data_IF_111984394790
#
_entry.id   IF_111984394790
#
_cell.length_a   1.000
_cell.length_b   1.000
_cell.length_c   1.000
_cell.angle_alpha   90.00
_cell.angle_beta   90.00
_cell.angle_gamma   90.00
#
_symmetry.space_group_name_H-M   'P 1'
#
loop_
_entity.id
_entity.type
_entity.pdbx_description
1 polymer ?
#
# COMPACT_ATOMS: atom_id res chain seq x y z
N UNK A 1 -26.61 12.95 9.40
CA UNK A 1 -25.31 13.84 10.00
C UNK A 1 -24.77 14.24 8.81
N UNK A 2 -24.84 15.99 9.00
CA UNK A 2 -23.93 16.66 7.85
C UNK A 2 -22.36 16.27 7.89
N UNK A 3 -21.90 16.12 6.54
CA UNK A 3 -20.43 16.22 6.66
C UNK A 3 -20.15 17.84 7.10
N UNK A 4 -19.03 17.91 7.85
CA UNK A 4 -18.49 19.22 7.92
C UNK A 4 -18.10 19.77 6.91
N UNK A 5 -18.11 21.02 6.33
CA UNK A 5 -17.61 21.87 5.32
C UNK A 5 -16.15 21.68 5.38
N UNK A 6 -15.60 22.34 3.84
CA UNK A 6 -14.16 22.18 4.12
C UNK A 6 -13.50 22.94 4.76
N UNK A 7 -12.35 22.79 5.20
CA UNK A 7 -11.59 23.44 6.39
C UNK A 7 -10.27 23.83 5.76
N UNK A 8 -10.07 25.09 5.67
CA UNK A 8 -9.05 25.80 5.32
C UNK A 8 -8.61 26.52 6.23
N UNK A 9 -7.05 26.55 7.08
CA UNK A 9 -6.59 27.12 7.88
C UNK A 9 -5.27 27.71 7.45
N UNK A 10 -4.97 28.57 7.43
CA UNK A 10 -3.88 29.69 7.62
C UNK A 10 -3.41 29.32 8.80
N UNK A 11 -1.93 29.20 8.94
CA UNK A 11 -0.93 29.22 10.29
C UNK A 11 -0.76 30.45 9.70
N UNK A 12 -0.74 31.71 10.58
CA UNK A 12 -0.08 33.15 10.33
C UNK A 12 1.54 32.92 11.11
N UNK A 13 2.36 32.96 10.73
CA UNK A 13 3.61 33.19 11.60
C UNK A 13 3.70 34.65 10.75
N UNK A 14 4.30 35.57 11.57
CA UNK A 14 4.91 37.30 11.15
C UNK A 14 6.26 36.56 10.81
N UNK A 15 6.47 35.86 9.42
CA UNK A 15 7.66 35.46 8.89
C UNK A 15 7.65 35.27 7.44
N UNK A 16 8.92 35.24 6.16
CA UNK A 16 8.37 34.83 5.13
C UNK A 16 8.27 33.50 5.04
N UNK A 17 7.35 33.20 4.51
CA UNK A 17 6.74 31.73 4.54
C UNK A 17 5.12 31.17 4.54
N UNK A 18 4.21 31.62 4.11
CA UNK A 18 2.82 31.09 4.85
C UNK A 18 2.48 30.14 4.54
N UNK A 19 2.43 28.63 5.78
CA UNK A 19 1.83 27.38 5.43
C UNK A 19 0.27 27.30 5.45
N UNK A 20 -0.10 26.42 4.75
CA UNK A 20 -1.30 27.00 4.33
C UNK A 20 -1.86 25.41 4.92
N UNK A 21 -2.67 24.80 5.64
CA UNK A 21 -3.66 23.82 5.71
C UNK A 21 -4.81 23.41 5.01
N UNK A 22 -5.05 22.72 4.35
CA UNK A 22 -6.27 22.51 3.18
C UNK A 22 -6.54 21.06 3.58
N UNK A 23 -7.63 20.84 4.19
CA UNK A 23 -9.06 19.54 4.46
C UNK A 23 -10.15 19.71 3.00
N UNK A 24 -9.86 19.53 1.79
CA UNK A 24 -10.57 19.85 1.17
C UNK A 24 -11.86 18.18 1.51
N UNK A 25 -13.43 18.69 0.88
CA UNK A 25 -13.89 17.99 0.80
C UNK A 25 -13.37 16.17 0.08
N UNK A 26 -13.26 15.09 0.42
CA UNK A 26 -12.39 14.27 0.43
C UNK A 26 -13.77 12.97 -0.50
N UNK A 27 -15.00 13.35 -0.27
CA UNK A 27 -16.34 12.75 -1.16
C UNK A 27 -16.94 13.46 -1.61
N UNK A 28 -18.05 13.32 -2.50
CA UNK A 28 -18.86 13.76 -3.34
C UNK A 28 -19.89 12.82 -3.87
N UNK A 29 -21.24 12.66 -3.70
CA UNK A 29 -22.20 11.76 -3.90
C UNK A 29 -21.63 10.33 -2.94
N UNK A 30 -21.28 10.69 -1.76
CA UNK A 30 -21.31 9.40 -1.43
C UNK A 30 -19.92 8.63 -1.98
N UNK A 31 -19.24 9.03 -2.80
CA UNK A 31 -17.95 8.52 -3.45
C UNK A 31 -16.99 9.05 -3.33
N UNK A 32 -15.59 8.12 -3.02
CA UNK A 32 -13.87 8.92 -2.88
C UNK A 32 -13.76 9.55 -4.16
N UNK A 33 -13.52 10.87 -4.03
CA UNK A 33 -13.02 11.34 -4.92
C UNK A 33 -11.09 11.28 -5.40
N UNK A 34 -10.94 10.59 -6.12
CA UNK A 34 -9.64 10.28 -6.45
C UNK A 34 -9.28 11.41 -7.70
N UNK A 35 -9.57 12.14 -8.37
CA UNK A 35 -9.24 13.08 -9.14
C UNK A 35 -8.72 14.39 -8.73
N UNK A 36 -7.94 15.36 -8.57
CA UNK A 36 -7.74 16.09 -7.52
C UNK A 36 -8.62 17.75 -8.17
N UNK A 37 -8.60 17.30 -9.66
CA UNK A 37 -9.51 18.47 -9.98
C UNK A 37 -10.61 18.48 -9.35
N UNK A 38 -11.56 17.70 -9.02
CA UNK A 38 -12.58 17.44 -8.13
C UNK A 38 -12.88 17.31 -6.95
N UNK A 39 -11.59 17.64 -6.09
CA UNK A 39 -11.68 18.04 -4.98
C UNK A 39 -12.74 19.23 -4.47
N UNK A 40 -13.13 19.47 -3.42
CA UNK A 40 -13.70 20.54 -3.16
C UNK A 40 -13.29 21.57 -1.93
N UNK A 41 -12.29 22.49 -2.14
CA UNK A 41 -12.12 23.22 -3.75
C UNK A 41 -10.95 22.24 -4.39
N UNK A 42 -11.74 22.42 -5.70
CA UNK A 42 -10.66 21.69 -6.51
C UNK A 42 -8.99 22.21 -6.04
N UNK A 43 -8.06 21.57 -6.72
CA UNK A 43 -6.36 21.47 -6.45
C UNK A 43 -6.34 22.34 -6.96
N UNK A 44 -6.35 22.78 -8.27
CA UNK A 44 -6.03 23.77 -9.14
C UNK A 44 -6.27 25.03 -8.16
N UNK A 45 -7.22 25.39 -8.37
CA UNK A 45 -8.17 26.62 -7.18
C UNK A 45 -7.28 26.60 -6.12
N UNK A 46 -7.16 25.56 -5.36
CA UNK A 46 -6.19 26.03 -3.98
C UNK A 46 -4.81 26.67 -4.59
N UNK A 47 -4.20 25.91 -5.60
CA UNK A 47 -2.60 26.53 -5.95
C UNK A 47 -2.48 27.77 -6.51
N UNK A 48 -3.71 28.32 -7.14
CA UNK A 48 -4.14 29.46 -7.35
C UNK A 48 -4.37 30.84 -6.29
N UNK A 49 -5.45 30.14 -5.64
CA UNK A 49 -5.50 31.34 -4.45
C UNK A 49 -4.52 31.67 -3.44
N UNK A 50 -3.47 30.54 -3.57
CA UNK A 50 -2.24 31.21 -2.57
C UNK A 50 -0.69 30.82 -3.17
N UNK A 51 -0.87 31.76 -3.99
CA UNK A 51 0.42 31.50 -4.89
C UNK A 51 1.85 31.81 -3.92
N UNK A 52 2.78 31.09 -4.23
CA UNK A 52 4.03 31.35 -3.85
C UNK A 52 3.92 30.87 -1.70
N UNK A 53 2.72 30.26 -1.43
CA UNK A 53 2.16 29.74 -0.55
C UNK A 53 3.41 28.42 -0.16
N UNK A 54 3.75 27.44 1.15
CA UNK A 54 4.02 26.48 1.07
C UNK A 54 2.54 25.73 1.31
N UNK A 55 2.05 24.48 1.03
CA UNK A 55 0.41 23.70 1.04
C UNK A 55 0.48 22.78 1.39
N UNK A 56 -0.05 22.15 2.87
CA UNK A 56 -0.40 20.48 3.25
C UNK A 56 -1.64 20.37 2.39
N UNK A 57 -1.89 19.33 2.16
CA UNK A 57 -3.28 18.95 1.21
C UNK A 57 -3.61 17.65 1.25
N UNK A 58 -4.78 17.46 2.73
CA UNK A 58 -5.14 16.30 3.21
C UNK A 58 -6.30 15.43 1.90
N UNK A 59 -5.81 14.85 1.37
CA UNK A 59 -6.89 13.93 0.52
C UNK A 59 -6.54 12.35 0.81
N UNK A 60 -7.83 11.93 0.10
CA UNK A 60 -8.00 10.49 0.23
C UNK A 60 -6.45 9.47 0.04
N UNK A 61 -6.54 8.40 0.42
CA UNK A 61 -5.54 7.99 -0.12
C UNK A 61 -5.67 6.93 -1.35
N UNK A 62 -6.54 7.06 -2.41
CA UNK A 62 -6.93 6.47 -3.61
C UNK A 62 -6.38 7.44 -4.47
N UNK A 63 -6.22 9.12 -3.88
CA UNK A 63 -6.20 10.42 -5.24
C UNK A 63 -5.29 10.24 -5.51
N UNK A 64 -5.31 10.73 -7.19
CA UNK A 64 -3.92 10.31 -7.58
C UNK A 64 -3.20 11.80 -7.77
N UNK A 65 -1.92 11.53 -7.62
CA UNK A 65 -0.82 12.55 -7.71
C UNK A 65 -0.19 11.88 -8.61
N UNK A 66 -0.34 11.87 -10.01
CA UNK A 66 0.86 11.01 -11.06
C UNK A 66 1.56 12.64 -11.18
N UNK A 67 0.66 13.71 -11.45
CA UNK A 67 1.24 14.86 -12.10
C UNK A 67 1.73 15.69 -10.70
N UNK A 68 1.80 15.05 -9.30
CA UNK A 68 2.16 15.96 -8.57
C UNK A 68 3.95 16.18 -8.36
N UNK A 69 4.06 17.65 -8.02
CA UNK A 69 5.95 17.58 -8.15
C UNK A 69 6.57 17.72 -6.61
N UNK A 70 5.77 17.42 -5.87
CA UNK A 70 5.95 17.92 -4.03
C UNK A 70 6.27 16.57 -3.38
N UNK A 71 6.04 16.98 -2.05
CA UNK A 71 6.11 15.48 -1.69
C UNK A 71 4.68 15.06 -1.46
N UNK A 72 4.36 13.28 -1.68
CA UNK A 72 3.21 12.61 -1.02
C UNK A 72 3.64 11.63 0.12
N UNK A 73 2.92 12.04 0.91
CA UNK A 73 3.33 11.16 2.11
C UNK A 73 1.67 10.51 2.28
N UNK A 74 1.81 8.98 2.46
CA UNK A 74 0.85 8.25 2.74
C UNK A 74 1.04 7.62 3.88
N UNK A 75 0.05 7.68 4.71
CA UNK A 75 0.05 7.30 6.37
C UNK A 75 -1.19 5.71 6.32
N UNK A 76 -0.83 4.76 7.26
CA UNK A 76 -1.54 3.78 7.58
C UNK A 76 -1.37 4.11 9.14
N UNK A 77 -2.57 3.42 9.67
CA UNK A 77 -2.34 2.95 11.22
C UNK A 77 -2.93 1.62 11.32
N UNK A 78 -2.41 0.65 11.76
CA UNK A 78 -2.92 -0.49 12.08
C UNK A 78 -2.89 -1.09 10.82
N UNK A 79 -2.35 -1.11 10.04
CA UNK A 79 -2.51 -1.85 8.69
C UNK A 79 -3.71 -1.16 7.38
N UNK A 80 -4.17 -0.33 7.92
CA UNK A 80 -5.04 0.45 7.40
C UNK A 80 -4.71 2.02 6.60
N UNK A 81 -4.49 1.85 5.39
CA UNK A 81 -4.35 3.44 4.85
C UNK A 81 -5.47 4.44 5.36
N UNK A 82 -4.93 5.39 6.15
CA UNK A 82 -5.88 6.71 6.37
C UNK A 82 -5.84 7.48 5.41
N UNK A 83 -5.03 8.25 4.83
CA UNK A 83 -4.60 9.16 4.20
C UNK A 83 -3.97 9.76 3.32
N UNK A 84 -3.81 10.34 2.56
CA UNK A 84 -2.55 10.83 1.37
C UNK A 84 -2.56 12.57 2.14
N UNK A 85 -1.28 12.92 2.08
CA UNK A 85 -1.01 14.57 2.01
C UNK A 85 -0.38 14.76 0.78
N UNK A 86 -0.93 15.65 0.36
CA UNK A 86 0.37 16.23 -1.18
C UNK A 86 0.73 17.63 -0.31
N UNK A 87 2.37 17.79 -0.33
CA UNK A 87 3.11 18.84 0.23
C UNK A 87 3.50 19.48 -0.83
N UNK A 88 3.70 20.86 -0.98
CA UNK A 88 4.10 21.51 -1.76
C UNK A 88 5.78 21.68 -2.22
N UNK A 89 6.33 21.57 -2.76
CA UNK A 89 8.18 21.01 -3.20
C UNK A 89 8.60 22.03 -1.93
N UNK A 90 8.65 23.48 -1.31
CA UNK A 90 8.93 23.81 -0.19
C UNK A 90 9.43 23.06 1.43
N UNK A 91 8.14 21.76 1.71
CA UNK A 91 8.76 20.63 2.81
C UNK A 91 9.62 20.01 2.80
N UNK A 92 10.18 19.60 2.00
CA UNK A 92 11.11 18.13 1.66
C UNK A 92 11.56 18.01 0.49
N UNK A 93 12.91 17.38 0.71
CA UNK A 93 13.88 17.39 -0.60
C UNK A 93 13.42 16.05 -1.29
N UNK A 94 12.32 15.26 -0.76
CA UNK A 94 12.56 14.00 -1.07
C UNK A 94 10.53 14.08 -1.76
N UNK A 95 10.37 13.31 -2.69
CA UNK A 95 8.82 13.56 -3.24
C UNK A 95 7.74 12.54 -2.86
N UNK A 96 8.03 10.74 -2.37
CA UNK A 96 7.28 10.07 -1.28
C UNK A 96 7.77 9.57 -0.24
N UNK A 97 6.66 9.45 -0.03
CA UNK A 97 6.92 8.90 1.72
C UNK A 97 5.81 8.20 2.00
N UNK A 98 6.29 6.62 2.67
CA UNK A 98 4.95 6.14 3.76
C UNK A 98 5.72 6.12 4.93
N UNK A 99 4.33 6.82 5.53
CA UNK A 99 4.08 6.91 7.42
C UNK A 99 3.36 5.19 7.97
N UNK A 100 4.02 4.37 8.49
CA UNK A 100 3.64 3.18 8.87
C UNK A 100 3.42 3.27 10.11
N UNK A 101 2.46 3.32 10.84
CA UNK A 101 2.24 3.46 12.64
C UNK A 101 1.27 2.24 13.15
N UNK A 102 1.58 1.45 14.03
CA UNK A 102 1.21 0.26 14.88
C UNK A 102 1.34 0.95 16.28
N UNK A 103 0.41 0.25 17.05
CA UNK A 103 1.06 -0.08 18.19
C UNK A 103 2.48 -0.18 18.86
N UNK A 104 3.28 1.04 19.36
CA UNK A 104 4.57 0.44 19.63
C UNK A 104 5.83 0.83 18.82
N UNK A 105 5.27 1.34 17.38
CA UNK A 105 5.86 1.02 16.07
C UNK A 105 5.80 2.31 15.02
N UNK A 106 6.63 2.89 14.72
CA UNK A 106 6.18 4.00 13.52
C UNK A 106 8.02 3.34 13.01
N UNK A 107 7.44 3.39 11.45
CA UNK A 107 8.68 3.63 10.36
C UNK A 107 8.17 4.44 9.10
N UNK A 108 8.62 5.35 8.74
CA UNK A 108 8.98 6.35 7.82
C UNK A 108 9.97 5.83 6.29
N UNK A 109 9.40 5.47 5.29
CA UNK A 109 10.28 5.10 4.19
C UNK A 109 10.19 6.27 3.42
N UNK A 110 11.40 6.37 2.50
CA UNK A 110 10.84 7.55 1.25
C UNK A 110 11.92 7.27 0.27
N UNK A 111 12.21 7.89 -0.86
CA UNK A 111 12.30 7.22 -2.10
C UNK A 111 13.85 7.75 -2.48
N UNK A 112 14.54 8.30 -1.11
CA UNK A 112 16.18 8.18 -0.91
C UNK A 112 16.39 6.66 -1.00
N UNK A 113 16.02 5.67 -0.83
CA UNK A 113 16.32 4.30 -0.64
C UNK A 113 16.93 3.81 -1.90
N UNK A 114 17.12 2.41 -1.90
CA UNK A 114 17.82 1.41 -2.62
C UNK A 114 16.79 0.83 -3.90
N UNK A 115 17.02 0.10 -4.87
CA UNK A 115 16.27 -1.12 -5.89
C UNK A 115 16.55 -2.30 -4.90
N UNK A 116 15.96 -3.35 -5.37
CA UNK A 116 15.61 -4.75 -4.80
C UNK A 116 15.54 -5.47 -6.42
N UNK A 117 16.48 -6.43 -6.31
CA UNK A 117 16.54 -7.69 -7.49
C UNK A 117 15.03 -8.35 -7.24
N UNK A 118 14.62 -9.06 -8.14
CA UNK A 118 13.96 -10.05 -8.42
C UNK A 118 14.15 -11.57 -8.27
N UNK A 119 13.79 -12.45 -7.15
CA UNK A 119 14.83 -13.55 -7.10
C UNK A 119 13.12 -14.59 -6.58
N UNK A 120 13.85 -15.88 -6.75
CA UNK A 120 12.79 -16.71 -6.32
C UNK A 120 12.19 -16.70 -5.06
N UNK A 121 11.13 -17.54 -4.60
CA UNK A 121 10.59 -17.26 -3.19
C UNK A 121 11.77 -18.00 -2.13
N UNK A 122 11.70 -17.36 -1.00
CA UNK A 122 12.68 -17.49 0.21
C UNK A 122 11.64 -18.18 1.55
N UNK A 123 12.42 -18.11 2.09
CA UNK A 123 11.64 -18.62 3.26
C UNK A 123 10.47 -18.31 3.74
N UNK A 124 10.03 -16.75 3.85
CA UNK A 124 8.62 -15.86 4.02
C UNK A 124 8.17 -15.13 2.56
N UNK A 125 7.23 -15.39 2.36
CA UNK A 125 6.90 -14.42 1.18
C UNK A 125 5.38 -13.13 2.38
N UNK A 126 6.22 -11.91 1.55
CA UNK A 126 6.03 -10.93 2.54
C UNK A 126 4.78 -9.51 1.83
N UNK A 127 3.77 -9.46 2.55
CA UNK A 127 2.51 -8.41 2.00
C UNK A 127 3.29 -7.09 2.42
N UNK A 128 3.90 -5.77 1.55
CA UNK A 128 3.89 -4.45 2.46
C UNK A 128 2.85 -3.81 3.09
N UNK A 129 3.05 -3.17 3.58
CA UNK A 129 2.15 -1.99 4.51
C UNK A 129 1.33 -1.22 3.32
N UNK A 130 0.03 -1.17 3.18
CA UNK A 130 -0.79 -0.81 2.02
C UNK A 130 -0.39 1.14 2.24
N UNK A 131 0.36 1.69 3.00
CA UNK A 131 1.02 2.94 2.74
C UNK A 131 2.17 2.74 1.95
N UNK A 132 3.23 1.71 2.40
CA UNK A 132 4.25 1.52 1.48
C UNK A 132 4.00 1.37 -0.39
N UNK A 133 3.19 0.27 -0.61
CA UNK A 133 2.63 0.50 -1.72
C UNK A 133 1.87 1.62 -2.64
N UNK A 134 1.02 1.95 -1.69
CA UNK A 134 0.74 3.50 -2.59
C UNK A 134 1.48 4.58 -2.54
N UNK A 135 1.95 4.70 -1.83
CA UNK A 135 3.27 5.53 -1.91
C UNK A 135 3.89 5.31 -3.16
N UNK A 136 4.47 3.93 -3.53
CA UNK A 136 5.63 3.55 -4.58
C UNK A 136 6.61 3.07 -4.25
N UNK A 137 6.94 2.88 -2.89
CA UNK A 137 7.91 2.54 -2.16
C UNK A 137 8.38 1.56 -2.16
N UNK A 138 8.12 0.42 -2.61
CA UNK A 138 7.92 -1.25 -2.51
C UNK A 138 9.57 -1.71 -2.17
N UNK A 139 10.22 -1.31 -3.08
CA UNK A 139 11.46 -1.61 -3.37
C UNK A 139 12.43 -0.78 -2.74
N UNK A 140 12.06 0.25 -2.14
CA UNK A 140 12.75 0.79 -1.08
C UNK A 140 12.76 0.33 0.12
N UNK A 141 11.76 0.11 0.28
CA UNK A 141 11.13 -0.67 2.11
C UNK A 141 11.77 -2.21 1.65
N UNK A 142 11.75 -2.61 0.44
CA UNK A 142 12.41 -4.20 0.24
C UNK A 142 14.08 -3.88 0.73
N UNK A 143 14.22 -3.27 0.21
CA UNK A 143 16.19 -2.53 0.31
C UNK A 143 16.24 -2.99 1.36
N UNK A 144 15.86 -1.44 2.46
CA UNK A 144 15.98 -1.41 3.60
C UNK A 144 15.94 -2.54 4.76
N UNK A 145 15.53 -4.15 4.53
CA UNK A 145 15.03 -4.75 5.36
C UNK A 145 15.12 -6.09 4.40
N UNK A 146 16.55 -6.16 3.56
CA UNK A 146 16.96 -7.37 2.95
C UNK A 146 16.75 -7.78 1.86
N UNK A 147 15.08 -7.53 1.46
CA UNK A 147 14.06 -8.59 1.10
C UNK A 147 14.38 -8.55 -0.66
N UNK A 148 13.60 -9.02 -1.70
CA UNK A 148 14.05 -9.65 -3.00
C UNK A 148 12.28 -9.35 -3.16
N UNK A 149 12.22 -8.54 -4.85
CA UNK A 149 10.74 -9.08 -5.05
C UNK A 149 10.69 -10.17 -6.05
N UNK A 150 9.21 -11.04 -5.87
CA UNK A 150 8.85 -12.29 -7.11
C UNK A 150 8.55 -11.60 -8.40
N UNK A 151 7.84 -10.57 -8.75
CA UNK A 151 8.08 -9.94 -10.03
C UNK A 151 8.36 -8.38 -9.90
N UNK A 152 8.52 -7.73 -11.01
CA UNK A 152 8.83 -6.43 -10.71
C UNK A 152 7.87 -5.31 -10.85
N UNK A 153 6.64 -5.93 -11.18
CA UNK A 153 5.44 -5.22 -10.94
C UNK A 153 4.16 -5.70 -10.30
N UNK A 154 4.57 -6.65 -9.02
CA UNK A 154 3.92 -7.06 -8.25
C UNK A 154 4.27 -7.33 -6.60
N UNK A 155 3.86 -6.07 -5.88
CA UNK A 155 3.76 -5.51 -4.72
C UNK A 155 3.84 -7.08 -3.72
N UNK A 156 4.47 -7.78 -4.00
CA UNK A 156 4.91 -9.13 -2.80
C UNK A 156 6.81 -9.38 -3.04
N UNK A 157 6.82 -9.22 -1.76
CA UNK A 157 8.27 -9.57 -1.17
C UNK A 157 8.61 -10.66 -0.79
N UNK A 158 9.80 -11.07 -0.59
CA UNK A 158 9.98 -12.32 -0.02
C UNK A 158 11.70 -12.30 0.51
N UNK A 159 11.88 -13.24 1.78
CA UNK A 159 12.85 -12.71 2.53
C UNK A 159 12.89 -14.02 3.50
N UNK A 160 14.27 -14.46 4.27
CA UNK A 160 14.73 -15.11 5.42
C UNK A 160 14.38 -15.27 6.18
N UNK A 161 13.91 -13.94 6.43
CA UNK A 161 13.68 -13.39 8.15
C UNK A 161 12.65 -12.12 7.50
N UNK A 162 11.35 -12.23 8.52
CA UNK A 162 10.51 -11.23 8.76
C UNK A 162 10.96 -9.97 9.27
N UNK A 163 10.51 -8.68 8.81
CA UNK A 163 11.09 -7.53 9.02
C UNK A 163 10.65 -7.03 10.41
N UNK A 164 10.54 -6.60 11.65
CA UNK A 164 10.51 -6.32 12.78
C UNK A 164 9.11 -5.57 12.83
N UNK A 165 8.13 -5.83 13.30
CA UNK A 165 6.81 -5.07 13.41
C UNK A 165 6.24 -5.43 12.11
N UNK A 166 6.29 -6.73 11.03
CA UNK A 166 5.64 -6.60 10.33
C UNK A 166 5.24 -8.75 10.09
N UNK A 167 4.64 -8.83 9.41
CA UNK A 167 3.84 -10.35 9.20
C UNK A 167 4.10 -10.27 7.95
N UNK A 168 4.80 -12.12 8.05
CA UNK A 168 4.20 -13.03 6.87
C UNK A 168 3.90 -14.10 6.61
N UNK A 169 4.09 -14.48 5.30
CA UNK A 169 3.72 -16.13 5.47
C UNK A 169 4.70 -17.62 5.11
N UNK A 170 5.14 -18.19 6.16
CA UNK A 170 6.10 -19.18 6.01
C UNK A 170 5.79 -19.78 4.29
N UNK A 171 6.68 -19.75 3.58
CA UNK A 171 6.45 -20.04 2.04
C UNK A 171 6.93 -21.84 2.04
N UNK A 172 6.15 -22.53 1.01
CA UNK A 172 6.19 -23.89 1.63
C UNK A 172 6.37 -24.29 -0.48
N UNK A 173 5.68 -23.91 -1.36
CA UNK A 173 5.65 -24.41 -2.64
C UNK A 173 5.09 -23.21 -3.30
N UNK A 174 5.24 -23.23 -4.86
CA UNK A 174 4.98 -22.65 -6.07
C UNK A 174 4.17 -23.15 -6.91
N UNK A 175 3.19 -22.93 -7.28
CA UNK A 175 2.73 -23.95 -8.31
C UNK A 175 2.07 -23.22 -8.81
N UNK A 176 1.53 -23.43 -10.31
CA UNK A 176 0.53 -23.23 -11.40
C UNK A 176 -0.93 -22.87 -11.23
N UNK A 177 -1.57 -21.76 -11.29
CA UNK A 177 -3.25 -21.42 -10.25
C UNK A 177 -3.71 -22.92 -10.71
N UNK A 178 -4.02 -23.61 -11.93
CA UNK A 178 -4.41 -24.77 -12.37
C UNK A 178 -4.19 -26.32 -11.23
N UNK A 179 -3.47 -26.32 -10.90
CA UNK A 179 -2.10 -27.10 -9.39
C UNK A 179 -2.48 -26.29 -8.20
N UNK A 180 -3.30 -25.59 -7.91
CA UNK A 180 -3.67 -24.80 -6.63
C UNK A 180 -4.59 -25.76 -5.87
N UNK A 181 -5.74 -26.24 -6.30
CA UNK A 181 -6.80 -27.14 -5.03
C UNK A 181 -5.69 -28.66 -5.01
N UNK A 182 -5.31 -29.48 -6.02
CA UNK A 182 -4.67 -30.78 -5.49
C UNK A 182 -3.65 -30.17 -4.82
N UNK A 183 -2.77 -29.36 -5.11
CA UNK A 183 -1.59 -28.81 -3.73
C UNK A 183 -1.94 -28.83 -2.12
N UNK A 184 -3.21 -27.80 -2.54
CA UNK A 184 -3.62 -27.57 -0.75
C UNK A 184 -4.30 -28.42 -0.09
N UNK A 185 -4.61 -29.30 -1.04
CA UNK A 185 -5.30 -30.65 -0.27
C UNK A 185 -4.27 -31.85 0.27
N UNK A 186 -3.13 -31.97 -0.26
CA UNK A 186 -2.09 -32.46 -0.20
C UNK A 186 -1.23 -32.04 1.18
N UNK A 187 -1.55 -30.64 1.13
CA UNK A 187 -1.17 -30.03 2.86
C UNK A 187 -2.06 -30.13 3.85
N UNK A 188 -3.45 -30.85 3.47
CA UNK A 188 -4.12 -30.63 4.61
C UNK A 188 -4.77 -29.63 4.91
N UNK A 189 -4.64 -28.35 3.82
CA UNK A 189 -5.64 -27.16 3.97
C UNK A 189 -7.19 -26.94 4.42
N UNK A 190 -7.61 -26.53 5.31
CA UNK A 190 -8.79 -26.19 5.70
C UNK A 190 -9.36 -24.97 5.52
N UNK A 191 -9.18 -23.81 6.34
CA UNK A 191 -9.36 -22.60 6.48
C UNK A 191 -8.19 -21.92 5.44
N UNK A 192 -8.48 -20.91 4.80
CA UNK A 192 -7.67 -20.07 3.63
C UNK A 192 -7.45 -18.91 3.85
N UNK A 193 -6.16 -18.14 3.92
CA UNK A 193 -6.04 -16.87 3.72
C UNK A 193 -5.92 -16.38 2.46
N UNK A 194 -6.86 -15.89 1.56
CA UNK A 194 -6.15 -15.73 0.26
C UNK A 194 -5.82 -14.52 -0.30
N UNK A 195 -4.87 -14.46 -0.68
CA UNK A 195 -3.87 -12.29 -1.63
C UNK A 195 -3.77 -13.08 -3.01
N UNK A 196 -4.47 -11.51 -3.64
CA UNK A 196 -4.22 -11.35 -4.88
C UNK A 196 -3.85 -10.49 -5.53
N UNK A 197 -2.66 -10.30 -6.50
CA UNK A 197 -2.49 -9.12 -7.16
C UNK A 197 -2.25 -9.50 -8.66
N UNK A 198 -2.42 -8.38 -9.67
CA UNK A 198 -2.13 -8.70 -10.83
C UNK A 198 -3.03 -10.25 -11.58
N UNK A 199 -3.99 -10.62 -11.22
CA UNK A 199 -4.70 -11.95 -12.21
C UNK A 199 -5.83 -11.44 -11.65
N UNK A 200 -7.03 -12.15 -12.38
CA UNK A 200 -8.32 -11.49 -12.32
C UNK A 200 -9.36 -12.63 -11.75
N UNK A 201 -8.86 -12.76 -10.59
CA UNK A 201 -9.26 -13.77 -9.29
C UNK A 201 -10.08 -13.38 -8.27
N UNK A 202 -11.38 -13.50 -8.36
CA UNK A 202 -12.08 -13.63 -7.08
C UNK A 202 -11.96 -14.29 -5.84
N UNK A 203 -11.20 -13.94 -4.52
CA UNK A 203 -10.84 -14.93 -3.59
C UNK A 203 -12.14 -15.79 -2.94
N UNK A 204 -12.82 -15.17 -2.94
CA UNK A 204 -14.17 -15.56 -2.11
C UNK A 204 -14.97 -17.02 -2.92
N UNK A 205 -14.99 -16.48 -4.58
CA UNK A 205 -15.74 -17.41 -5.36
C UNK A 205 -14.31 -18.66 -4.99
N UNK A 206 -13.05 -18.43 -5.62
CA UNK A 206 -11.81 -18.95 -5.54
C UNK A 206 -11.77 -20.07 -4.18
N UNK A 207 -12.41 -19.22 -3.02
CA UNK A 207 -12.57 -20.63 -1.77
C UNK A 207 -13.70 -21.15 -1.92
N UNK A 208 -15.18 -21.02 -2.32
CA UNK A 208 -16.28 -21.53 -2.59
C UNK A 208 -15.56 -22.91 -3.81
N UNK A 209 -14.94 -23.03 -4.66
CA UNK A 209 -14.38 -23.81 -5.67
C UNK A 209 -13.30 -24.43 -5.29
N UNK A 210 -12.68 -24.48 -4.57
CA UNK A 210 -11.40 -25.15 -3.92
C UNK A 210 -12.35 -26.17 -2.27
N UNK A 211 -13.08 -25.59 -2.32
CA UNK A 211 -14.10 -26.89 -1.66
C UNK A 211 -12.84 -27.98 -0.31
N UNK A 212 -11.72 -26.65 0.33
CA UNK A 212 -10.90 -27.81 1.44
C UNK A 212 -11.83 -28.53 1.76
N UNK A 213 -11.39 -29.46 3.08
CA UNK A 213 -11.62 -30.17 3.66
C UNK A 213 -10.74 -30.19 5.02
N UNK A 214 -9.37 -30.45 4.98
CA UNK A 214 -8.43 -30.31 5.62
C UNK A 214 -8.97 -29.40 6.88
N UNK A 215 -7.83 -29.38 8.16
CA UNK A 215 -8.05 -28.69 9.02
C UNK A 215 -6.89 -27.84 9.32
N UNK A 216 -5.90 -27.63 8.84
CA UNK A 216 -4.54 -27.35 8.72
C UNK A 216 -5.07 -25.50 8.38
N UNK A 217 -4.44 -23.82 9.40
CA UNK A 217 -5.16 -23.02 8.58
C UNK A 217 -3.59 -22.64 7.52
N UNK A 218 -3.99 -22.26 6.34
CA UNK A 218 -2.82 -22.10 5.69
C UNK A 218 -2.92 -20.37 4.85
N UNK A 219 -2.37 -20.43 4.09
CA UNK A 219 -2.46 -18.84 3.43
C UNK A 219 -2.03 -19.48 1.47
N UNK A 220 -3.11 -18.46 0.94
CA UNK A 220 -2.18 -18.44 -0.74
C UNK A 220 -1.70 -17.44 -1.14
N UNK A 221 -0.93 -16.91 -1.65
CA UNK A 221 -0.25 -15.84 -2.45
C UNK A 221 -0.50 -16.19 -3.72
N UNK A 222 -1.63 -15.34 -4.42
CA UNK A 222 -1.82 -15.66 -5.95
C UNK A 222 -1.07 -14.19 -6.60
N UNK A 223 -0.39 -14.54 -7.98
CA UNK A 223 0.08 -13.63 -8.48
C UNK A 223 0.73 -13.52 -9.77
N UNK A 224 -0.03 -12.44 -10.41
CA UNK A 224 1.21 -12.93 -11.64
C UNK A 224 2.71 -12.83 -11.85
N UNK A 225 3.66 -13.99 -12.11
CA UNK A 225 4.85 -13.34 -12.40
C UNK A 225 4.96 -13.83 -13.97
N UNK A 226 5.90 -12.82 -14.56
CA UNK A 226 5.16 -13.33 -15.84
C UNK A 226 4.24 -12.91 -16.60
N UNK A 227 4.50 -13.86 -17.78
CA UNK A 227 3.06 -13.46 -18.42
C UNK A 227 1.56 -15.02 -17.70
N UNK A 228 2.32 -15.64 -16.10
CA UNK A 228 1.76 -16.45 -15.56
C UNK A 228 0.83 -16.62 -14.42
N UNK A 229 0.02 -16.55 -14.33
CA UNK A 229 -0.86 -16.76 -13.05
C UNK A 229 -0.50 -17.95 -12.06
N UNK A 230 0.31 -17.26 -10.82
CA UNK A 230 0.69 -18.19 -10.21
C UNK A 230 0.60 -18.01 -8.37
N UNK A 231 0.61 -19.38 -8.06
CA UNK A 231 0.06 -19.41 -6.48
C UNK A 231 1.26 -19.83 -5.67
N UNK A 232 1.36 -19.31 -4.61
CA UNK A 232 2.28 -19.06 -4.08
C UNK A 232 1.70 -20.16 -2.41
N UNK A 233 1.88 -21.54 -2.38
CA UNK A 233 1.60 -21.94 -1.53
C UNK A 233 2.20 -21.37 0.30
N UNK A 234 1.79 -21.02 1.11
CA UNK A 234 2.09 -20.46 2.31
C UNK A 234 1.28 -21.71 3.69
N UNK A 235 2.20 -21.39 4.90
CA UNK A 235 1.66 -21.48 5.93
C UNK A 235 0.63 -20.30 6.65
N UNK A 236 -0.23 -20.81 7.52
CA UNK A 236 -0.36 -19.44 8.19
C UNK A 236 0.38 -17.85 8.74
N UNK A 237 -0.40 -16.70 8.62
CA UNK A 237 0.49 -15.39 8.96
C UNK A 237 1.21 -16.14 10.20
N UNK A 238 2.36 -15.37 9.94
CA UNK A 238 3.11 -14.88 11.01
C UNK A 238 3.57 -13.83 11.69
N UNK A 239 4.18 -13.55 12.32
CA UNK A 239 4.52 -12.14 12.89
C UNK A 239 5.29 -12.67 13.82
#
# INVERSE_FOLDING_TARGET
>A
ASCPGPHIRACSGSGPGRVIVADPARRADGRRITDPAKLIPPLPDLLDAYPGAALAIKCAPGIDYSDWHGLVSVVSVDGGVKEACLYTPDFADHHREAVVIRDGFTETVTDDGGTVDVDKPKSFIIDPDGAIVRAGLVQQWGARHGLTMLDPHIAYLSGDVLPDGYSGFPFIEQVPLKKLRPALQAHGAGALEILVRGVDVNPDQLRTKLKLKGSRPMAVVIARVGDSATAFICGARVR
#
